data_IF_822297764971
#
_entry.id   IF_822297764971
#
_cell.length_a   1.000
_cell.length_b   1.000
_cell.length_c   1.000
_cell.angle_alpha   90.00
_cell.angle_beta   90.00
_cell.angle_gamma   90.00
#
_symmetry.space_group_name_H-M   'P 1'
#
loop_
_entity.id
_entity.type
_entity.pdbx_description
1 polymer ?
#
# COMPACT_ATOMS: atom_id res chain seq x y z
N UNK A 1 38.30 29.13 47.61
CA UNK A 1 39.22 27.90 46.99
C UNK A 1 38.48 26.89 46.28
N UNK A 2 38.40 26.64 45.06
CA UNK A 2 38.98 25.89 44.02
C UNK A 2 38.74 24.39 44.23
N UNK A 3 38.18 23.84 43.04
CA UNK A 3 38.38 23.43 41.81
C UNK A 3 37.31 22.75 41.74
N UNK A 4 36.65 22.77 39.90
CA UNK A 4 36.59 22.26 39.06
C UNK A 4 36.56 20.69 38.82
N UNK A 5 35.51 19.80 38.73
CA UNK A 5 35.40 18.59 37.65
C UNK A 5 34.20 18.37 36.77
N UNK A 6 33.91 19.05 36.08
CA UNK A 6 32.69 18.84 34.84
C UNK A 6 33.67 17.46 34.04
N UNK A 7 33.12 16.74 33.47
CA UNK A 7 33.02 15.95 32.93
C UNK A 7 32.23 15.55 31.56
N UNK A 8 31.97 16.08 30.58
CA UNK A 8 31.29 15.96 29.75
C UNK A 8 32.12 15.11 28.25
N UNK A 9 31.05 13.82 28.04
CA UNK A 9 32.07 13.33 26.41
C UNK A 9 31.30 11.72 26.28
N UNK A 10 30.51 11.64 25.06
CA UNK A 10 30.68 11.63 23.86
C UNK A 10 29.50 11.55 22.78
N UNK A 11 29.19 12.63 22.28
CA UNK A 11 28.47 12.62 21.17
C UNK A 11 29.46 12.36 19.73
N UNK A 12 29.40 11.58 19.24
CA UNK A 12 29.97 11.81 18.02
C UNK A 12 29.50 12.36 16.75
N UNK A 13 30.05 13.88 16.34
CA UNK A 13 29.76 14.49 15.42
C UNK A 13 30.77 13.76 13.94
N UNK A 14 29.98 13.73 12.73
CA UNK A 14 30.94 13.76 11.83
C UNK A 14 31.49 15.45 11.40
N UNK A 15 32.35 15.37 11.64
CA UNK A 15 33.28 16.51 11.23
C UNK A 15 32.96 17.46 9.61
N UNK A 16 32.25 18.64 9.54
CA UNK A 16 32.47 18.95 8.67
C UNK A 16 33.49 19.55 8.47
N UNK A 17 34.24 19.01 7.27
CA UNK A 17 35.09 19.54 6.50
C UNK A 17 34.91 21.22 5.82
N UNK A 18 35.32 21.94 6.51
CA UNK A 18 35.27 23.16 5.71
C UNK A 18 36.01 23.71 4.41
N UNK A 19 35.76 23.49 3.75
CA UNK A 19 36.06 23.29 2.36
C UNK A 19 35.59 24.74 2.36
N UNK A 20 36.48 25.79 2.42
CA UNK A 20 36.68 27.41 2.04
C UNK A 20 35.93 27.08 0.82
N UNK A 21 35.45 28.53 0.44
CA UNK A 21 35.00 28.24 -1.42
C UNK A 21 36.25 29.89 -1.08
N UNK A 22 37.33 29.40 -2.13
CA UNK A 22 38.10 30.50 -2.85
C UNK A 22 37.64 31.66 -3.51
N UNK A 23 37.90 32.87 -2.57
CA UNK A 23 36.62 34.44 -3.28
C UNK A 23 37.60 34.42 -4.50
N UNK A 24 36.36 33.81 -5.77
CA UNK A 24 36.47 34.40 -7.04
C UNK A 24 35.92 36.08 -7.17
N UNK A 25 37.00 36.62 -7.13
CA UNK A 25 37.11 38.07 -7.42
C UNK A 25 35.75 38.71 -8.38
N UNK A 26 35.11 40.22 -8.08
CA UNK A 26 33.74 40.48 -8.68
C UNK A 26 34.32 40.66 -10.29
N UNK A 27 33.27 39.76 -10.71
CA UNK A 27 33.23 40.54 -12.08
C UNK A 27 32.03 41.01 -12.38
N UNK A 28 32.72 42.55 -12.34
CA UNK A 28 32.39 43.73 -13.33
C UNK A 28 31.79 43.56 -14.48
N UNK A 29 29.97 43.67 -14.77
CA UNK A 29 29.72 43.75 -16.04
C UNK A 29 28.98 42.57 -16.31
N UNK A 30 27.49 42.55 -16.06
CA UNK A 30 26.59 42.00 -16.44
C UNK A 30 25.08 43.25 -16.74
N UNK A 31 24.75 42.88 -17.96
CA UNK A 31 23.04 44.03 -17.88
C UNK A 31 22.00 43.71 -17.30
N UNK A 32 21.46 44.63 -17.33
CA UNK A 32 19.74 44.61 -16.73
C UNK A 32 19.43 43.10 -16.55
N UNK A 33 19.29 43.30 -15.18
CA UNK A 33 19.24 42.18 -13.93
C UNK A 33 17.64 41.56 -14.50
N UNK A 34 17.75 40.04 -15.32
CA UNK A 34 16.54 39.72 -16.02
C UNK A 34 15.58 38.96 -14.59
N UNK A 35 14.31 39.38 -14.20
CA UNK A 35 13.55 39.17 -12.93
C UNK A 35 13.47 37.40 -13.61
N UNK A 36 13.83 36.65 -12.80
CA UNK A 36 14.12 35.06 -12.68
C UNK A 36 13.20 34.38 -11.49
N UNK A 37 12.88 33.20 -11.95
CA UNK A 37 12.66 31.97 -10.86
C UNK A 37 13.36 32.05 -9.46
N UNK A 38 13.15 32.97 -8.44
CA UNK A 38 14.03 32.86 -6.79
C UNK A 38 13.86 32.23 -5.68
N UNK A 39 14.71 31.51 -4.66
CA UNK A 39 13.73 30.86 -3.96
C UNK A 39 14.80 31.96 -2.44
N UNK A 40 14.10 32.89 -2.00
CA UNK A 40 14.38 33.62 -1.07
C UNK A 40 14.11 32.83 0.48
N UNK A 41 14.92 33.40 1.45
CA UNK A 41 15.16 33.10 2.53
C UNK A 41 15.19 33.72 3.67
N UNK A 42 14.44 34.09 4.61
CA UNK A 42 14.34 34.95 5.28
C UNK A 42 14.98 34.82 6.58
N UNK A 43 15.25 35.64 7.70
CA UNK A 43 16.08 35.83 8.81
C UNK A 43 14.98 34.54 9.88
N UNK A 44 13.95 35.02 9.50
CA UNK A 44 12.87 34.20 10.65
C UNK A 44 12.65 32.54 10.20
N UNK A 45 13.31 32.06 8.93
CA UNK A 45 13.30 30.73 9.14
C UNK A 45 12.82 30.86 7.58
N UNK A 46 11.30 31.16 7.20
CA UNK A 46 10.82 30.67 5.96
C UNK A 46 11.20 31.08 4.98
N UNK A 47 11.15 30.51 3.86
CA UNK A 47 11.06 30.33 2.31
C UNK A 47 10.33 30.70 1.69
N UNK A 48 10.86 31.72 0.84
CA UNK A 48 9.23 32.31 -0.06
C UNK A 48 9.85 32.08 -1.67
N UNK A 49 8.91 31.47 -2.63
CA UNK A 49 9.24 31.61 -3.69
C UNK A 49 8.06 32.33 -4.41
N UNK A 50 9.24 33.15 -5.79
CA UNK A 50 8.45 33.83 -6.74
C UNK A 50 9.52 34.79 -7.66
N UNK A 51 9.17 35.24 -8.76
CA UNK A 51 9.67 35.96 -9.46
C UNK A 51 10.62 37.46 -9.17
N UNK A 52 11.33 37.30 -8.96
CA UNK A 52 12.89 38.47 -8.48
C UNK A 52 14.26 38.54 -9.46
N UNK A 53 14.47 39.41 -9.41
CA UNK A 53 15.76 39.63 -9.01
C UNK A 53 17.15 38.74 -8.19
N UNK A 54 17.50 37.80 -8.95
CA UNK A 54 19.13 37.10 -7.51
C UNK A 54 19.98 38.04 -7.15
N UNK A 55 20.12 37.59 -6.37
CA UNK A 55 21.09 38.33 -5.70
C UNK A 55 20.35 39.13 -4.22
N UNK A 56 20.80 39.34 -3.36
CA UNK A 56 20.71 40.54 -2.42
C UNK A 56 20.50 42.07 -3.24
N UNK A 57 19.22 42.97 -2.48
CA UNK A 57 19.06 44.03 -3.31
C UNK A 57 20.23 45.03 -2.32
N UNK A 58 20.29 46.53 -3.04
CA UNK A 58 21.29 47.23 -2.70
C UNK A 58 20.82 47.55 -0.89
N UNK A 59 21.83 47.84 -0.01
CA UNK A 59 21.51 48.49 1.13
C UNK A 59 19.85 49.10 1.77
N UNK A 60 19.30 48.81 2.07
CA UNK A 60 17.82 49.17 2.46
C UNK A 60 16.88 49.49 1.55
N UNK A 61 16.37 48.79 0.25
CA UNK A 61 15.85 48.45 -0.86
C UNK A 61 15.52 47.47 -0.78
N UNK A 62 14.12 47.18 -0.33
CA UNK A 62 13.23 45.93 -0.47
C UNK A 62 13.25 45.55 -1.26
N UNK A 63 13.08 43.98 -1.21
CA UNK A 63 13.00 43.12 -2.52
C UNK A 63 11.36 43.06 -2.82
N UNK A 64 11.55 43.16 -4.45
CA UNK A 64 10.38 42.82 -5.18
C UNK A 64 9.80 41.62 -5.63
N UNK A 65 9.35 40.60 -4.66
CA UNK A 65 9.13 39.56 -5.26
C UNK A 65 7.41 39.29 -5.58
N UNK A 66 7.39 38.83 -6.75
CA UNK A 66 6.15 38.34 -7.22
C UNK A 66 5.71 37.09 -6.93
N UNK A 67 4.80 36.92 -6.10
CA UNK A 67 4.27 35.44 -5.49
C UNK A 67 3.50 34.66 -5.99
N UNK A 68 2.82 33.39 -6.03
CA UNK A 68 1.57 33.28 -6.37
C UNK A 68 0.21 33.39 -5.51
N UNK A 69 0.71 34.48 -4.70
CA UNK A 69 -0.12 34.97 -3.58
C UNK A 69 -0.29 36.45 -4.06
N UNK A 70 0.47 36.84 -4.71
CA UNK A 70 0.58 38.38 -5.43
C UNK A 70 2.00 38.77 -4.98
N UNK A 71 2.38 40.18 -5.53
CA UNK A 71 3.85 40.80 -5.17
C UNK A 71 3.56 41.02 -3.27
N UNK A 72 4.68 40.57 -3.44
CA UNK A 72 5.18 41.03 -1.96
C UNK A 72 6.87 41.68 -1.95
N UNK A 73 6.68 42.79 -0.75
CA UNK A 73 7.75 43.55 -0.70
C UNK A 73 8.60 42.74 0.70
N UNK A 74 9.72 42.59 0.41
CA UNK A 74 10.71 42.26 1.60
C UNK A 74 11.81 42.95 2.24
N UNK A 75 11.15 43.50 3.06
CA UNK A 75 12.80 44.20 3.77
C UNK A 75 13.82 43.64 3.51
N UNK A 76 15.29 44.47 3.33
CA UNK A 76 16.69 43.86 3.01
C UNK A 76 17.07 43.22 4.30
N UNK A 77 16.45 44.16 5.32
CA UNK A 77 16.57 43.55 6.71
C UNK A 77 16.48 42.17 6.99
N UNK A 78 15.42 41.44 6.71
CA UNK A 78 15.37 40.43 6.54
C UNK A 78 15.13 39.36 5.74
N UNK A 79 16.34 39.85 4.91
CA UNK A 79 16.82 38.40 3.75
C UNK A 79 18.07 38.19 4.18
N UNK A 80 18.04 36.56 4.13
CA UNK A 80 19.14 36.34 4.38
C UNK A 80 19.94 35.49 2.81
N UNK A 81 19.01 35.78 2.34
CA UNK A 81 19.38 34.86 0.76
C UNK A 81 18.00 34.80 -0.43
N UNK A 82 18.89 35.66 -1.38
CA UNK A 82 18.26 35.16 -2.80
C UNK A 82 18.83 34.68 -3.37
N UNK A 83 18.75 32.97 -3.95
CA UNK A 83 19.25 32.40 -4.92
C UNK A 83 18.19 32.13 -6.46
N UNK A 84 19.11 32.12 -7.46
CA UNK A 84 18.25 31.79 -8.54
C UNK A 84 17.93 30.17 -8.55
N UNK A 85 16.46 30.44 -9.22
CA UNK A 85 15.85 28.34 -8.73
C UNK A 85 16.97 27.85 -10.17
N UNK A 86 17.31 27.89 -10.90
CA UNK A 86 17.62 27.36 -12.02
C UNK A 86 19.20 26.91 -11.38
N UNK A 87 20.18 27.72 -10.82
CA UNK A 87 21.30 27.29 -10.31
C UNK A 87 21.07 26.52 -8.80
N UNK A 88 19.98 26.45 -7.88
CA UNK A 88 19.71 25.79 -7.18
C UNK A 88 19.07 24.22 -7.87
N UNK A 89 18.56 24.15 -9.45
CA UNK A 89 18.57 22.79 -9.98
C UNK A 89 19.32 22.03 -10.14
N UNK A 90 20.80 23.04 -11.04
CA UNK A 90 21.85 22.57 -10.97
C UNK A 90 22.92 22.43 -10.33
N UNK A 91 23.08 22.45 -8.80
CA UNK A 91 23.37 22.34 -7.51
C UNK A 91 22.95 20.65 -7.27
N UNK A 92 21.72 20.94 -7.39
CA UNK A 92 20.96 19.16 -7.03
C UNK A 92 20.81 18.31 -7.61
N UNK A 93 21.13 18.54 -9.32
CA UNK A 93 21.54 17.87 -10.05
C UNK A 93 23.20 17.27 -10.26
N UNK A 94 24.02 18.08 -9.94
CA UNK A 94 25.30 17.44 -9.23
C UNK A 94 25.18 17.07 -8.62
N UNK A 95 24.63 17.22 -6.74
CA UNK A 95 24.83 16.57 -5.98
C UNK A 95 23.68 15.09 -6.02
N UNK A 96 23.29 14.89 -6.98
CA UNK A 96 21.71 13.61 -7.98
C UNK A 96 23.33 12.98 -7.95
N UNK A 97 24.24 13.43 -8.84
CA UNK A 97 25.55 12.39 -9.79
C UNK A 97 26.35 12.05 -8.50
N UNK A 98 26.72 12.72 -7.95
CA UNK A 98 27.91 12.55 -6.44
C UNK A 98 27.31 11.38 -5.77
N UNK A 99 26.40 11.79 -5.13
CA UNK A 99 25.21 9.91 -4.64
C UNK A 99 24.71 9.31 -5.24
N UNK A 100 24.97 8.88 -7.03
CA UNK A 100 24.28 8.13 -7.31
C UNK A 100 24.80 6.76 -7.09
N UNK A 101 25.97 6.15 -6.32
CA UNK A 101 25.90 4.92 -5.31
C UNK A 101 24.89 4.81 -3.90
N UNK A 102 24.82 5.94 -3.67
CA UNK A 102 24.34 5.73 -2.26
C UNK A 102 22.73 5.14 -2.13
N UNK A 103 22.54 4.01 -1.16
CA UNK A 103 20.85 3.58 -1.33
C UNK A 103 20.04 4.26 -0.53
N UNK A 104 20.34 5.52 -0.07
CA UNK A 104 19.58 6.59 0.52
C UNK A 104 19.97 7.80 0.04
N UNK A 105 20.28 7.92 -1.14
CA UNK A 105 20.07 9.44 -2.16
C UNK A 105 19.12 9.70 -2.09
N UNK A 106 17.92 9.25 -1.96
CA UNK A 106 16.20 10.00 -2.34
C UNK A 106 16.23 11.23 -1.46
N UNK A 107 16.57 10.07 0.10
CA UNK A 107 15.98 10.83 1.54
C UNK A 107 17.48 12.04 1.73
N UNK A 108 18.80 11.94 1.18
CA UNK A 108 19.56 13.11 1.81
C UNK A 108 19.67 14.07 0.63
N UNK A 109 19.39 13.85 -0.43
CA UNK A 109 18.85 15.02 -1.44
C UNK A 109 17.84 15.62 -1.05
N UNK A 110 16.79 14.92 -0.89
CA UNK A 110 15.14 15.44 -0.36
C UNK A 110 15.67 16.38 0.70
N UNK A 111 16.69 15.99 2.38
CA UNK A 111 17.02 16.85 3.33
C UNK A 111 17.51 18.00 2.54
N UNK A 112 18.69 17.90 1.71
CA UNK A 112 19.62 19.21 1.14
C UNK A 112 18.57 19.87 0.76
N UNK A 113 17.65 19.41 -0.27
CA UNK A 113 16.52 20.36 -0.91
C UNK A 113 15.34 21.11 -0.07
N UNK A 114 14.95 20.29 0.87
CA UNK A 114 14.24 20.84 2.01
C UNK A 114 14.89 22.09 2.34
N UNK A 115 15.97 21.95 3.19
CA UNK A 115 16.99 22.99 3.70
C UNK A 115 17.09 23.90 2.46
N UNK A 116 17.06 23.77 1.34
CA UNK A 116 17.51 24.97 0.26
C UNK A 116 15.71 25.42 -0.11
N UNK A 117 14.47 25.03 0.52
CA UNK A 117 13.62 25.29 -0.12
C UNK A 117 13.04 25.20 -1.44
N UNK A 118 13.49 23.65 -1.80
CA UNK A 118 12.93 22.82 -3.60
C UNK A 118 11.96 21.89 -3.44
N UNK A 119 11.07 22.76 -3.31
CA UNK A 119 9.75 21.64 -2.43
C UNK A 119 9.03 20.80 -3.78
N UNK A 120 8.81 21.23 -4.72
CA UNK A 120 8.41 20.23 -6.14
C UNK A 120 9.31 19.16 -6.01
N UNK A 121 10.50 19.14 -6.05
CA UNK A 121 11.85 18.75 -6.54
C UNK A 121 12.11 17.54 -5.56
N UNK A 122 11.24 17.50 -4.29
CA UNK A 122 11.71 16.97 -3.17
C UNK A 122 10.46 15.57 -3.67
N UNK A 123 9.39 16.33 -4.56
CA UNK A 123 8.46 15.11 -4.59
C UNK A 123 8.58 13.60 -5.48
N UNK A 124 10.12 14.61 -6.70
CA UNK A 124 10.50 13.45 -7.53
C UNK A 124 11.43 12.24 -6.84
N UNK A 125 12.13 12.54 -5.79
CA UNK A 125 12.91 12.02 -5.04
C UNK A 125 12.53 11.04 -3.73
N UNK A 126 11.61 11.58 -3.24
CA UNK A 126 10.80 11.02 -1.74
C UNK A 126 9.74 9.89 -2.76
N UNK A 127 9.20 10.20 -3.39
CA UNK A 127 8.04 9.23 -4.18
C UNK A 127 8.62 7.81 -4.40
N UNK A 128 9.65 7.45 -4.89
CA UNK A 128 10.45 5.94 -4.80
C UNK A 128 10.43 5.81 -3.14
N UNK A 129 11.08 5.96 -2.51
CA UNK A 129 11.42 5.82 -1.10
C UNK A 129 10.38 5.87 -0.24
N UNK A 130 9.26 6.47 -0.45
CA UNK A 130 7.44 6.41 0.25
C UNK A 130 6.94 4.95 -0.18
N UNK A 131 7.66 4.71 -1.80
CA UNK A 131 6.57 4.07 -2.48
C UNK A 131 6.81 2.58 -1.98
N UNK A 132 8.21 2.27 -1.82
CA UNK A 132 9.09 1.39 -0.81
C UNK A 132 8.24 0.96 0.65
N UNK A 133 8.70 2.17 1.43
CA UNK A 133 8.28 2.51 2.98
C UNK A 133 7.20 3.67 2.95
N UNK A 134 6.02 3.77 3.18
CA UNK A 134 5.15 5.05 3.15
C UNK A 134 5.74 5.44 5.05
N UNK A 135 5.73 4.64 5.71
CA UNK A 135 6.42 4.84 7.05
C UNK A 135 7.73 5.39 7.58
N UNK A 136 8.47 5.37 6.27
CA UNK A 136 10.29 5.55 6.33
C UNK A 136 10.11 7.15 7.17
N UNK A 137 11.13 6.83 8.62
CA UNK A 137 11.25 7.64 9.77
C UNK A 137 12.03 9.29 8.92
N UNK A 138 13.00 8.74 7.94
CA UNK A 138 14.01 9.43 7.77
C UNK A 138 13.01 10.47 6.29
N UNK A 139 12.31 9.83 5.32
CA UNK A 139 11.66 10.85 4.72
C UNK A 139 10.71 11.75 5.46
N UNK A 140 9.63 10.79 6.59
CA UNK A 140 9.06 11.49 7.39
C UNK A 140 9.68 12.62 8.03
N UNK A 141 10.87 12.54 8.44
CA UNK A 141 11.34 13.77 9.37
C UNK A 141 11.59 14.61 8.30
N UNK A 142 12.02 14.81 6.68
CA UNK A 142 12.11 15.70 6.11
C UNK A 142 10.87 16.76 5.65
N UNK A 143 9.93 15.60 5.65
CA UNK A 143 8.21 16.05 5.23
C UNK A 143 8.02 17.06 6.32
N UNK A 144 8.53 16.98 7.57
CA UNK A 144 7.87 17.56 8.76
C UNK A 144 8.49 18.71 8.93
N UNK A 145 9.97 19.00 8.31
CA UNK A 145 10.49 20.27 8.62
C UNK A 145 10.30 21.07 7.12
N UNK A 146 9.52 20.96 6.08
CA UNK A 146 9.08 21.16 5.42
C UNK A 146 7.77 21.87 5.94
N UNK A 147 7.38 23.50 5.17
CA UNK A 147 6.50 24.15 5.66
C UNK A 147 4.88 24.45 5.01
N UNK A 148 4.60 22.96 5.47
CA UNK A 148 3.48 22.02 4.90
C UNK A 148 2.05 22.77 4.90
N UNK A 149 1.63 24.48 5.26
CA UNK A 149 1.01 24.88 5.38
C UNK A 149 0.49 25.38 3.56
N UNK A 150 1.87 25.85 3.43
CA UNK A 150 2.29 26.17 1.73
C UNK A 150 2.21 25.10 1.08
N UNK A 151 1.87 23.97 0.78
CA UNK A 151 2.34 22.80 -0.05
C UNK A 151 1.17 22.08 -0.26
N UNK A 152 0.24 22.35 1.08
CA UNK A 152 -0.76 22.04 0.70
C UNK A 152 -2.26 22.68 1.52
N UNK A 153 -2.12 23.95 0.75
CA UNK A 153 -3.34 24.75 1.27
C UNK A 153 -4.77 24.47 1.35
N UNK A 154 -4.54 24.60 2.97
CA UNK A 154 -6.02 24.66 3.67
C UNK A 154 -6.90 25.71 3.25
N UNK A 155 -8.42 26.21 3.03
CA UNK A 155 -8.86 26.74 3.24
C UNK A 155 -8.92 27.75 4.76
N UNK A 156 -9.13 28.75 4.76
CA UNK A 156 -8.77 29.50 6.43
C UNK A 156 -10.58 28.95 6.77
N UNK A 157 -10.78 28.67 7.62
CA UNK A 157 -12.06 27.77 7.74
C UNK A 157 -11.91 27.00 9.60
N UNK A 158 -13.25 26.82 9.96
CA UNK A 158 -13.81 25.69 10.27
C UNK A 158 -12.78 24.30 10.25
N UNK A 159 -12.50 23.50 11.56
CA UNK A 159 -11.36 22.49 11.67
C UNK A 159 -11.44 20.98 10.72
N UNK A 160 -13.49 21.30 10.74
CA UNK A 160 -13.97 20.17 9.98
C UNK A 160 -13.67 20.42 8.08
N UNK A 161 -13.58 21.62 7.96
CA UNK A 161 -13.61 21.85 6.74
C UNK A 161 -12.01 21.76 6.31
N UNK A 162 -10.70 21.95 6.93
CA UNK A 162 -9.17 21.43 7.20
C UNK A 162 -9.49 20.25 7.20
N UNK A 163 -9.91 19.40 8.07
CA UNK A 163 -10.09 17.70 7.55
C UNK A 163 -10.21 17.23 6.04
N UNK A 164 -11.34 17.74 6.05
CA UNK A 164 -12.01 17.71 4.32
C UNK A 164 -11.68 17.47 3.60
N UNK A 165 -10.48 19.19 3.77
CA UNK A 165 -9.64 19.43 2.48
C UNK A 165 -8.56 18.60 2.69
N UNK A 166 -8.05 17.90 3.94
CA UNK A 166 -7.01 16.97 3.49
C UNK A 166 -7.11 15.60 2.67
N UNK A 167 -8.54 15.46 3.74
CA UNK A 167 -9.67 14.22 2.69
C UNK A 167 -9.09 14.32 1.09
N UNK A 168 -9.76 15.70 0.70
CA UNK A 168 -9.99 15.72 -0.87
C UNK A 168 -8.37 15.62 -1.12
N UNK A 169 -7.66 16.48 -0.61
CA UNK A 169 -5.99 16.22 -1.67
C UNK A 169 -5.27 15.10 -1.19
N UNK A 170 -5.47 14.08 -0.22
CA UNK A 170 -5.30 12.50 0.08
C UNK A 170 -5.92 11.71 -1.35
N UNK A 171 -7.22 12.22 -1.91
CA UNK A 171 -7.86 11.15 -2.94
C UNK A 171 -7.29 11.99 -4.40
N UNK A 172 -6.25 13.20 -4.33
CA UNK A 172 -5.96 13.75 -5.39
C UNK A 172 -4.80 13.11 -5.49
N UNK A 173 -3.85 12.92 -4.59
CA UNK A 173 -2.59 12.47 -4.36
C UNK A 173 -2.82 10.91 -4.64
N UNK A 174 -3.53 10.47 -5.17
CA UNK A 174 -3.67 8.82 -5.42
C UNK A 174 -2.50 8.61 -6.73
N UNK A 175 -1.26 7.74 -6.65
CA UNK A 175 -0.45 7.68 -7.30
C UNK A 175 1.27 8.34 -6.85
N UNK A 176 0.91 9.70 -5.96
CA UNK A 176 2.32 10.28 -5.15
C UNK A 176 2.31 10.21 -3.93
N UNK A 177 3.00 9.25 -3.25
CA UNK A 177 2.88 8.59 -1.36
C UNK A 177 3.62 9.99 -1.46
N UNK A 178 4.49 11.41 -1.49
CA UNK A 178 4.65 12.37 -0.73
C UNK A 178 3.50 13.07 -0.74
N UNK A 179 2.91 13.55 -1.46
CA UNK A 179 1.51 14.09 -1.11
C UNK A 179 0.67 13.30 -0.69
N UNK A 180 0.45 11.92 -0.37
CA UNK A 180 -0.51 11.18 0.35
C UNK A 180 0.38 11.45 1.40
N UNK A 181 1.73 11.71 1.98
CA UNK A 181 2.31 11.31 3.37
C UNK A 181 2.22 13.02 4.01
N UNK A 182 2.03 14.22 3.18
CA UNK A 182 1.98 15.18 3.38
C UNK A 182 0.88 15.28 3.62
N UNK A 183 -0.24 15.10 3.54
CA UNK A 183 -1.93 15.30 3.98
C UNK A 183 -2.06 14.80 5.47
N UNK A 184 -1.39 13.25 5.34
CA UNK A 184 -1.45 12.61 6.89
C UNK A 184 -1.09 13.09 8.14
N UNK A 185 0.25 14.12 7.47
CA UNK A 185 0.94 14.98 8.93
C UNK A 185 0.09 16.03 8.97
N UNK A 186 0.04 16.21 7.86
CA UNK A 186 -1.03 17.46 8.46
C UNK A 186 -2.46 16.86 9.27
N UNK A 187 -3.17 16.20 8.97
CA UNK A 187 -4.04 15.59 9.92
C UNK A 187 -3.41 15.23 11.20
N UNK A 188 -2.03 14.50 11.58
CA UNK A 188 -1.61 14.20 12.45
C UNK A 188 -1.30 16.14 13.21
N UNK A 189 -1.56 17.09 12.68
CA UNK A 189 -1.15 18.30 13.42
C UNK A 189 -2.41 18.68 13.82
N UNK A 190 -3.86 17.87 13.46
CA UNK A 190 -4.86 18.60 14.40
C UNK A 190 -5.88 17.77 15.13
N UNK A 191 -6.22 17.66 16.20
CA UNK A 191 -6.68 16.89 17.16
C UNK A 191 -7.85 15.65 16.75
N UNK A 192 -7.14 14.62 17.49
CA UNK A 192 -7.78 12.89 17.43
C UNK A 192 -9.00 13.48 16.97
N UNK A 193 -9.96 14.25 18.61
CA UNK A 193 -11.08 14.32 18.65
C UNK A 193 -12.06 14.65 17.12
N UNK A 194 -11.43 15.36 16.48
CA UNK A 194 -12.12 16.23 14.84
C UNK A 194 -11.41 15.15 14.06
N UNK A 195 -10.80 14.07 13.87
CA UNK A 195 -9.95 13.41 12.59
C UNK A 195 -10.56 12.01 12.68
N UNK A 196 -10.83 11.64 13.40
CA UNK A 196 -11.18 9.67 14.53
C UNK A 196 -12.78 9.97 13.50
N UNK A 197 -13.77 10.45 13.67
CA UNK A 197 -14.82 10.56 12.98
C UNK A 197 -15.16 11.02 11.64
N UNK A 198 -14.20 11.56 10.97
CA UNK A 198 -14.36 11.99 9.95
C UNK A 198 -13.27 11.12 9.34
N UNK A 199 -12.58 9.66 9.41
CA UNK A 199 -11.59 8.84 8.98
C UNK A 199 -12.69 8.05 9.12
N UNK A 200 -13.20 7.95 10.35
CA UNK A 200 -14.59 6.58 10.07
C UNK A 200 -15.66 6.91 9.01
N UNK A 201 -16.56 8.51 8.74
CA UNK A 201 -17.42 7.96 7.67
C UNK A 201 -16.12 8.06 6.08
N UNK A 202 -15.51 8.69 6.43
CA UNK A 202 -14.33 8.43 4.96
C UNK A 202 -14.33 7.14 4.28
N UNK A 203 -14.26 6.01 5.34
CA UNK A 203 -13.89 4.77 5.18
C UNK A 203 -14.80 3.87 4.12
N UNK A 204 -16.13 4.67 4.61
CA UNK A 204 -17.61 4.33 3.95
C UNK A 204 -18.07 5.42 2.82
N UNK A 205 -17.09 6.19 2.60
CA UNK A 205 -17.22 6.96 1.07
C UNK A 205 -17.39 5.93 0.20
N UNK A 206 -18.86 6.54 -0.70
CA UNK A 206 -18.59 5.93 -2.32
C UNK A 206 -17.35 6.28 -3.08
N UNK A 207 -16.85 7.15 -2.95
CA UNK A 207 -15.27 7.64 -3.34
C UNK A 207 -14.11 6.47 -3.06
N UNK A 208 -13.74 5.58 -4.17
CA UNK A 208 -12.75 4.69 -3.82
C UNK A 208 -11.46 5.38 -3.34
N UNK A 209 -11.05 6.49 -3.49
CA UNK A 209 -10.05 7.46 -3.55
C UNK A 209 -9.95 7.80 -1.95
N UNK A 210 -10.86 8.38 -1.88
CA UNK A 210 -10.84 8.82 -0.19
C UNK A 210 -11.14 7.23 1.07
N UNK A 211 -11.77 6.45 0.20
CA UNK A 211 -11.71 5.40 1.09
C UNK A 211 -9.85 4.56 1.17
N UNK A 212 -9.07 4.71 0.26
CA UNK A 212 -7.84 4.48 -0.11
C UNK A 212 -6.94 5.19 1.17
N UNK A 213 -7.05 6.46 0.63
CA UNK A 213 -6.43 7.28 1.56
C UNK A 213 -7.08 7.02 2.97
N UNK A 214 -8.40 7.06 3.66
CA UNK A 214 -8.81 7.06 4.86
C UNK A 214 -7.90 5.52 5.61
N UNK A 215 -7.83 4.84 4.79
CA UNK A 215 -7.14 3.20 5.15
C UNK A 215 -5.82 3.97 5.56
N UNK A 216 -5.12 4.02 4.65
CA UNK A 216 -3.93 4.46 5.05
C UNK A 216 -3.71 5.80 6.23
N UNK A 217 -4.38 6.75 6.73
CA UNK A 217 -4.51 7.33 7.79
C UNK A 217 -4.55 6.88 8.90
N UNK A 218 -6.00 5.88 8.57
CA UNK A 218 -6.17 5.34 9.86
C UNK A 218 -4.76 4.40 10.47
N UNK A 219 -4.01 3.50 9.60
CA UNK A 219 -3.57 2.83 10.06
C UNK A 219 -2.17 3.47 11.21
N UNK A 220 -1.75 4.41 10.19
CA UNK A 220 -0.94 5.53 11.19
C UNK A 220 -0.76 6.19 12.40
N UNK A 221 -2.58 6.77 11.96
CA UNK A 221 -3.07 7.48 13.27
C UNK A 221 -3.47 7.04 14.24
N UNK A 222 -4.45 5.77 14.21
CA UNK A 222 -5.06 5.16 14.57
C UNK A 222 -4.85 3.58 15.13
N UNK A 223 -3.51 2.97 14.97
CA UNK A 223 -2.87 1.60 14.81
C UNK A 223 -3.73 0.58 15.49
N UNK A 224 -4.18 0.87 16.91
CA UNK A 224 -4.79 -0.05 17.75
C UNK A 224 -6.94 -0.22 17.22
N UNK A 225 -7.39 1.04 17.31
CA UNK A 225 -8.54 1.13 16.60
C UNK A 225 -8.90 0.68 15.38
N UNK A 226 -7.85 0.84 14.40
CA UNK A 226 -7.88 1.24 12.99
C UNK A 226 -7.58 -0.05 12.77
N UNK A 227 -7.34 -1.58 13.51
CA UNK A 227 -6.87 -2.63 12.61
C UNK A 227 -8.62 -3.39 12.36
N UNK A 228 -9.72 -3.45 12.91
CA UNK A 228 -10.72 -4.04 12.36
C UNK A 228 -10.74 -3.44 11.35
N UNK A 229 -10.57 -2.10 10.95
CA UNK A 229 -11.19 -1.03 9.52
C UNK A 229 -10.33 -1.62 8.81
N UNK A 230 -9.01 -1.84 8.87
CA UNK A 230 -8.18 -2.46 7.91
C UNK A 230 -8.93 -4.16 7.39
N UNK A 231 -8.85 -4.84 8.62
CA UNK A 231 -9.43 -6.09 8.06
C UNK A 231 -10.58 -5.91 7.11
N UNK A 232 -11.74 -5.63 7.47
CA UNK A 232 -13.08 -5.46 6.86
C UNK A 232 -12.49 -4.75 5.32
N UNK A 233 -11.67 -3.87 5.17
CA UNK A 233 -11.02 -2.94 4.12
C UNK A 233 -10.53 -4.07 3.30
N UNK A 234 -9.32 -4.79 3.66
CA UNK A 234 -8.51 -6.17 3.28
C UNK A 234 -9.68 -6.94 2.57
N UNK A 235 -10.76 -7.66 3.39
CA UNK A 235 -11.56 -8.56 2.62
C UNK A 235 -12.71 -8.59 2.03
N UNK A 236 -12.94 -7.30 2.27
CA UNK A 236 -14.48 -6.66 1.62
C UNK A 236 -14.74 -5.35 0.80
N UNK A 237 -13.38 -4.91 0.90
CA UNK A 237 -13.71 -3.42 -0.14
C UNK A 237 -13.74 -4.05 -1.68
N UNK A 238 -14.86 -3.40 -2.36
CA UNK A 238 -15.25 -3.90 -3.86
C UNK A 238 -13.99 -3.55 -4.67
N UNK A 239 -13.01 -2.02 -4.37
CA UNK A 239 -11.94 -1.91 -5.03
C UNK A 239 -10.55 -2.48 -4.77
N UNK A 240 -10.51 -3.03 -5.79
CA UNK A 240 -8.41 -3.90 -5.48
C UNK A 240 -7.61 -2.80 -4.88
N UNK A 241 -7.59 -1.47 -5.17
CA UNK A 241 -6.37 -0.65 -4.79
C UNK A 241 -6.83 -0.23 -3.06
N UNK A 242 -8.09 -0.34 -2.97
CA UNK A 242 -8.35 -0.03 -1.39
C UNK A 242 -7.76 -1.09 -0.56
N UNK A 243 -8.10 -2.55 -1.35
CA UNK A 243 -7.59 -4.00 -0.67
C UNK A 243 -6.66 -3.59 -0.51
N UNK A 244 -5.53 -3.35 -1.56
CA UNK A 244 -4.00 -3.93 -1.62
C UNK A 244 -3.55 -2.58 -0.45
N UNK A 245 -4.09 -1.26 -0.17
CA UNK A 245 -3.43 -0.22 0.51
C UNK A 245 -3.63 -1.05 2.20
N UNK A 246 -4.98 -1.61 2.15
CA UNK A 246 -5.39 -2.16 3.03
C UNK A 246 -4.63 -3.02 3.81
N UNK A 247 -4.22 -4.37 3.07
CA UNK A 247 -3.40 -5.79 2.92
C UNK A 247 -1.74 -5.05 3.33
N UNK A 248 -1.13 -4.31 2.70
CA UNK A 248 0.05 -3.64 2.69
C UNK A 248 0.09 -3.14 3.97
N UNK A 249 -0.37 -2.53 4.63
CA UNK A 249 -0.71 -1.38 6.00
C UNK A 249 -0.88 -2.91 7.55
N UNK A 250 -1.69 -3.60 7.16
CA UNK A 250 -2.40 -4.70 7.64
C UNK A 250 -0.54 -5.53 8.32
N UNK A 251 -0.07 -5.88 6.77
CA UNK A 251 1.70 -6.34 6.58
C UNK A 251 2.60 -5.90 7.43
N UNK A 252 2.05 -4.65 8.05
CA UNK A 252 3.22 -3.52 8.39
C UNK A 252 3.03 -3.54 9.87
N UNK A 253 1.52 -4.40 10.22
CA UNK A 253 1.30 -4.15 12.14
C UNK A 253 1.88 -5.22 12.40
N UNK A 254 2.79 -4.88 13.62
CA UNK A 254 3.37 -6.19 14.48
C UNK A 254 1.96 -6.67 15.38
N UNK A 255 0.88 -6.81 15.33
CA UNK A 255 -0.07 -7.78 16.04
C UNK A 255 -0.16 -9.21 15.24
N UNK A 256 0.06 -9.86 16.12
CA UNK A 256 -0.05 -11.12 15.52
C UNK A 256 -1.15 -12.34 15.10
N UNK A 257 -2.28 -11.43 16.14
CA UNK A 257 -3.60 -11.75 15.64
C UNK A 257 -4.27 -11.41 14.49
N UNK A 258 -3.84 -10.74 13.59
CA UNK A 258 -4.35 -10.61 12.58
C UNK A 258 -4.61 -11.51 11.20
N UNK A 259 -3.47 -12.57 11.45
CA UNK A 259 -3.67 -14.30 10.80
C UNK A 259 -5.40 -14.28 11.12
N UNK A 260 -5.62 -15.01 11.93
CA UNK A 260 -6.51 -15.46 12.22
C UNK A 260 -8.01 -15.13 11.87
N UNK A 261 -8.25 -13.60 11.70
CA UNK A 261 -9.45 -13.41 10.82
C UNK A 261 -9.24 -13.18 9.21
N UNK A 262 -8.27 -13.43 8.83
CA UNK A 262 -7.76 -13.34 7.45
C UNK A 262 -7.79 -14.79 7.39
N UNK A 263 -7.52 -15.94 7.87
CA UNK A 263 -7.58 -17.28 7.55
C UNK A 263 -9.33 -17.64 7.99
N UNK A 264 -10.39 -16.82 8.45
CA UNK A 264 -11.64 -17.37 8.88
C UNK A 264 -12.60 -16.87 7.37
N UNK A 265 -11.67 -15.93 6.95
CA UNK A 265 -12.08 -15.44 5.30
C UNK A 265 -11.99 -16.43 4.20
N UNK A 266 -10.79 -17.26 4.43
CA UNK A 266 -10.94 -18.28 3.56
C UNK A 266 -11.87 -19.70 3.37
N UNK A 267 -12.99 -19.55 4.68
CA UNK A 267 -14.40 -20.54 5.18
C UNK A 267 -15.22 -19.69 4.55
N UNK A 268 -15.18 -18.15 3.73
CA UNK A 268 -16.18 -17.94 3.40
C UNK A 268 -17.00 -18.47 1.69
N UNK A 269 -18.21 -18.45 2.03
CA UNK A 269 -19.56 -18.63 1.26
C UNK A 269 -18.89 -17.68 -0.39
N UNK A 270 -18.14 -16.72 0.09
CA UNK A 270 -18.08 -16.26 -1.32
C UNK A 270 -16.67 -16.20 -1.71
N UNK A 271 -16.54 -16.41 -2.99
CA UNK A 271 -15.20 -16.45 -3.72
C UNK A 271 -14.56 -15.54 -3.81
N UNK A 272 -14.95 -14.18 -4.11
CA UNK A 272 -14.02 -13.04 -3.78
C UNK A 272 -13.56 -12.61 -2.21
N UNK A 273 -14.29 -13.04 -1.28
CA UNK A 273 -13.84 -12.93 -0.13
C UNK A 273 -12.64 -13.60 0.10
N UNK A 274 -12.82 -15.36 -0.49
CA UNK A 274 -11.72 -16.07 -0.19
C UNK A 274 -10.52 -15.94 -1.19
N UNK A 275 -10.33 -15.35 -1.90
CA UNK A 275 -9.17 -14.59 -3.00
C UNK A 275 -8.66 -13.64 -2.25
N UNK A 276 -9.84 -12.70 -1.68
CA UNK A 276 -8.99 -11.45 -1.15
C UNK A 276 -8.24 -12.00 0.56
N UNK A 277 -8.63 -13.13 1.23
CA UNK A 277 -8.31 -13.64 2.26
C UNK A 277 -7.11 -14.01 2.08
N UNK A 278 -7.14 -15.38 1.22
CA UNK A 278 -5.42 -15.59 0.17
C UNK A 278 -4.61 -14.46 -0.17
N UNK A 279 -5.10 -13.39 -0.99
CA UNK A 279 -3.72 -12.10 -1.16
C UNK A 279 -3.41 -11.34 0.37
N UNK A 280 -4.35 -11.28 0.83
CA UNK A 280 -4.02 -11.04 2.54
C UNK A 280 -2.89 -10.90 3.22
N UNK A 281 -3.05 -12.89 2.99
CA UNK A 281 -2.22 -13.14 4.04
C UNK A 281 -1.02 -13.66 3.09
N UNK A 282 -0.78 -13.69 1.72
CA UNK A 282 0.01 -13.53 1.36
C UNK A 282 1.21 -11.98 1.29
N UNK A 283 0.06 -10.99 1.51
CA UNK A 283 1.05 -10.05 1.92
C UNK A 283 1.07 -9.82 3.58
N UNK A 284 0.54 -10.42 4.25
CA UNK A 284 1.61 -10.49 5.60
C UNK A 284 2.38 -11.50 5.66
N UNK A 285 2.48 -12.23 5.19
CA UNK A 285 3.74 -13.33 5.15
C UNK A 285 4.01 -14.25 6.19
N UNK A 286 2.91 -13.86 7.13
CA UNK A 286 2.75 -15.60 8.01
C UNK A 286 2.96 -16.46 7.67
N UNK A 287 4.07 -17.57 8.22
CA UNK A 287 4.07 -18.81 8.22
C UNK A 287 2.96 -19.73 8.65
N UNK A 288 2.43 -19.11 9.36
CA UNK A 288 1.04 -19.94 10.45
C UNK A 288 0.28 -20.41 9.60
N UNK A 289 -0.15 -18.91 8.36
CA UNK A 289 -1.25 -19.41 7.23
C UNK A 289 -0.72 -20.55 6.31
N UNK A 290 0.07 -21.04 6.48
CA UNK A 290 0.54 -22.04 5.58
C UNK A 290 0.08 -23.21 5.29
N UNK A 291 -0.54 -23.84 7.01
CA UNK A 291 -1.22 -25.14 7.04
C UNK A 291 -2.38 -24.85 6.04
N UNK A 292 -3.13 -23.95 6.32
CA UNK A 292 -4.38 -23.96 5.88
C UNK A 292 -4.75 -23.66 4.60
N UNK A 293 -3.51 -22.92 4.08
CA UNK A 293 -3.41 -22.54 2.32
C UNK A 293 -3.24 -23.99 1.86
N UNK A 294 -2.56 -24.74 2.24
CA UNK A 294 -1.67 -25.92 1.34
C UNK A 294 -3.12 -26.91 1.59
N UNK A 295 -4.00 -27.03 2.81
CA UNK A 295 -5.43 -28.01 3.02
C UNK A 295 -6.03 -26.64 1.89
N UNK A 296 -6.28 -25.87 1.55
CA UNK A 296 -7.13 -25.30 0.62
C UNK A 296 -6.89 -25.47 -0.70
N UNK A 297 -5.89 -26.02 -1.65
CA UNK A 297 -5.07 -25.95 -2.24
C UNK A 297 -5.42 -28.22 -2.37
N UNK A 298 -5.29 -28.56 -1.42
CA UNK A 298 -5.70 -29.93 -1.13
C UNK A 298 -7.05 -30.23 -1.45
N UNK A 299 -7.76 -29.47 -0.72
CA UNK A 299 -9.63 -29.66 -0.13
C UNK A 299 -10.39 -28.76 -1.66
N UNK A 300 -9.46 -28.34 -2.49
CA UNK A 300 -10.70 -27.26 -3.70
C UNK A 300 -10.79 -28.15 -4.75
N UNK A 301 -10.09 -29.65 -4.72
CA UNK A 301 -10.65 -30.21 -5.68
C UNK A 301 -11.84 -31.24 -5.15
N UNK A 302 -13.12 -30.55 -6.00
CA UNK A 302 -14.21 -31.94 -5.67
C UNK A 302 -13.70 -33.28 -5.33
N UNK A 303 -14.56 -33.47 -4.41
CA UNK A 303 -14.74 -35.13 -3.95
C UNK A 303 -14.45 -35.43 -5.16
N UNK A 304 -13.80 -36.79 -5.64
CA UNK A 304 -13.27 -37.22 -7.18
C UNK A 304 -14.67 -38.43 -7.35
N UNK A 305 -15.67 -38.33 -6.78
CA UNK A 305 -17.13 -38.71 -6.45
C UNK A 305 -17.11 -39.21 -7.86
N UNK A 306 -17.18 -40.38 -8.25
CA UNK A 306 -17.67 -41.22 -9.56
C UNK A 306 -18.67 -40.91 -9.84
N UNK A 307 -19.09 -40.43 -11.04
CA UNK A 307 -20.72 -40.01 -11.11
C UNK A 307 -21.27 -40.66 -12.37
N UNK A 308 -21.89 -41.16 -12.83
CA UNK A 308 -22.37 -41.73 -13.85
C UNK A 308 -23.28 -40.97 -14.80
N UNK A 309 -23.20 -40.81 -16.06
CA UNK A 309 -23.61 -39.89 -16.84
C UNK A 309 -24.29 -40.68 -17.80
N UNK A 310 -25.48 -40.94 -18.14
CA UNK A 310 -26.61 -41.83 -19.31
C UNK A 310 -26.89 -41.10 -20.42
N UNK A 311 -26.42 -40.96 -21.06
CA UNK A 311 -27.32 -40.96 -22.63
C UNK A 311 -28.32 -41.96 -22.84
N UNK A 312 -29.53 -42.05 -23.11
CA UNK A 312 -30.47 -43.04 -23.13
C UNK A 312 -31.34 -42.60 -24.07
N UNK A 313 -31.50 -43.34 -25.13
CA UNK A 313 -33.14 -43.27 -25.90
C UNK A 313 -34.25 -44.88 -25.60
N UNK A 314 -35.25 -44.28 -25.74
CA UNK A 314 -36.08 -45.08 -25.28
C UNK A 314 -36.79 -45.46 -26.44
N UNK A 315 -37.14 -46.51 -26.87
CA UNK A 315 -38.05 -47.11 -27.90
C UNK A 315 -39.38 -47.74 -27.13
N UNK A 316 -40.13 -47.27 -27.76
CA UNK A 316 -41.18 -48.35 -27.09
C UNK A 316 -41.89 -48.87 -28.23
N UNK A 317 -42.45 -50.24 -28.82
CA UNK A 317 -43.38 -50.84 -29.39
C UNK A 317 -43.83 -52.36 -29.14
N UNK A 318 -44.55 -51.78 -30.24
CA UNK A 318 -45.68 -53.09 -30.00
C UNK A 318 -44.79 -54.65 -30.41
N UNK A 319 -44.75 -55.29 -29.65
CA UNK A 319 -44.50 -56.94 -29.52
C UNK A 319 -45.17 -57.71 -29.87
N UNK A 320 -46.71 -57.74 -29.98
CA UNK A 320 -47.66 -58.54 -29.59
C UNK A 320 -48.54 -58.00 -29.55
N UNK A 321 -49.85 -58.72 -29.89
CA UNK A 321 -51.54 -58.10 -29.80
C UNK A 321 -52.13 -59.56 -28.37
N UNK A 322 -52.47 -59.14 -27.36
CA UNK A 322 -53.52 -60.10 -26.80
C UNK A 322 -54.82 -60.11 -27.35
N UNK A 323 -55.48 -60.98 -28.00
CA UNK A 323 -56.41 -60.87 -28.65
C UNK A 323 -57.29 -61.74 -28.26
N UNK A 324 -58.73 -60.88 -27.55
CA UNK A 324 -59.84 -61.73 -27.16
C UNK A 324 -60.91 -61.73 -28.74
N UNK A 325 -61.24 -63.03 -29.12
CA UNK A 325 -62.44 -63.18 -30.00
C UNK A 325 -63.91 -63.70 -29.18
N UNK A 326 -64.53 -62.45 -29.35
CA UNK A 326 -66.09 -62.71 -28.83
C UNK A 326 -67.05 -62.57 -29.81
N UNK A 327 -67.95 -62.87 -30.14
CA UNK A 327 -69.39 -63.36 -31.21
C UNK A 327 -69.22 -61.97 -31.75
N UNK A 328 -69.11 -60.76 -31.29
CA UNK A 328 -69.95 -59.59 -32.07
C UNK A 328 -68.09 -58.45 -31.94
N UNK A 329 -67.13 -58.63 -31.10
CA UNK A 329 -66.44 -57.95 -31.21
C UNK A 329 -64.96 -58.42 -30.89
N UNK A 330 -63.98 -58.04 -31.46
CA UNK A 330 -62.37 -57.93 -31.21
C UNK A 330 -61.86 -57.11 -30.41
N UNK A 331 -61.01 -57.64 -29.59
CA UNK A 331 -60.75 -56.46 -28.73
C UNK A 331 -58.87 -57.09 -28.46
N UNK A 332 -58.18 -56.13 -29.00
CA UNK A 332 -56.25 -56.44 -29.29
C UNK A 332 -56.12 -55.53 -28.36
N UNK A 333 -55.61 -55.52 -27.25
CA UNK A 333 -54.85 -55.38 -26.11
C UNK A 333 -53.31 -55.03 -26.91
N UNK A 334 -52.53 -54.17 -26.94
CA UNK A 334 -51.05 -54.42 -27.68
C UNK A 334 -50.27 -54.46 -26.83
N UNK A 335 -49.41 -55.79 -26.27
CA UNK A 335 -48.14 -55.71 -25.58
C UNK A 335 -47.20 -54.75 -25.97
N UNK A 336 -46.89 -53.50 -25.00
CA UNK A 336 -46.24 -53.26 -25.07
C UNK A 336 -44.48 -53.34 -24.41
N UNK A 337 -43.68 -53.35 -25.48
CA UNK A 337 -42.60 -53.43 -24.99
C UNK A 337 -41.44 -51.89 -24.75
N UNK A 338 -40.37 -52.74 -24.19
CA UNK A 338 -39.07 -50.88 -24.17
C UNK A 338 -37.94 -51.41 -24.48
N UNK A 339 -37.31 -51.05 -25.42
CA UNK A 339 -36.21 -50.81 -25.86
C UNK A 339 -35.50 -49.93 -25.48
N UNK A 340 -34.12 -49.91 -24.81
CA UNK A 340 -33.29 -48.78 -24.17
C UNK A 340 -31.88 -49.07 -24.92
N UNK A 341 -31.56 -48.03 -25.89
CA UNK A 341 -30.49 -48.19 -26.40
C UNK A 341 -29.77 -46.75 -26.02
N UNK A 342 -28.09 -46.74 -25.74
CA UNK A 342 -27.47 -45.64 -25.07
C UNK A 342 -26.05 -45.64 -24.50
N UNK A 343 -25.45 -44.76 -23.67
CA UNK A 343 -23.72 -44.95 -23.46
C UNK A 343 -23.95 -44.73 -21.98
N UNK A 344 -23.82 -45.40 -21.19
CA UNK A 344 -23.14 -44.76 -19.81
C UNK A 344 -21.59 -44.02 -19.52
N UNK A 345 -21.47 -42.93 -19.19
CA UNK A 345 -20.22 -41.97 -18.95
C UNK A 345 -19.77 -42.28 -17.92
N UNK A 346 -18.61 -42.76 -17.00
CA UNK A 346 -18.02 -42.77 -16.06
C UNK A 346 -17.09 -41.30 -15.82
N UNK A 347 -17.73 -40.30 -15.23
CA UNK A 347 -17.28 -39.31 -14.91
C UNK A 347 -16.29 -38.45 -13.40
N UNK A 348 -15.71 -37.65 -13.47
CA UNK A 348 -15.27 -37.35 -12.26
C UNK A 348 -15.95 -36.03 -12.27
N UNK A 349 -16.71 -36.01 -10.96
CA UNK A 349 -17.66 -34.32 -10.77
C UNK A 349 -16.58 -33.27 -10.49
N UNK A 350 -16.10 -32.58 -11.49
CA UNK A 350 -14.97 -31.24 -10.82
C UNK A 350 -15.53 -30.61 -10.31
N UNK A 351 -17.13 -30.06 -10.65
CA UNK A 351 -17.70 -28.67 -9.41
C UNK A 351 -18.99 -28.54 -10.36
N UNK A 352 -19.94 -28.00 -9.66
CA UNK A 352 -21.25 -27.42 -10.09
C UNK A 352 -20.77 -25.96 -10.05
N UNK A 353 -20.47 -25.09 -9.69
CA UNK A 353 -20.49 -23.80 -9.82
C UNK A 353 -18.88 -23.63 -10.14
N UNK A 354 -18.79 -21.93 -10.66
CA UNK A 354 -18.42 -21.68 -12.31
C UNK A 354 -16.38 -21.90 -12.03
N UNK A 355 -16.21 -23.12 -13.16
CA UNK A 355 -14.59 -23.69 -13.00
C UNK A 355 -13.93 -22.45 -12.86
N UNK A 356 -13.99 -21.39 -13.41
CA UNK A 356 -13.26 -19.97 -13.45
C UNK A 356 -12.86 -19.85 -11.61
N UNK A 357 -13.98 -19.48 -11.02
CA UNK A 357 -13.58 -18.99 -9.68
C UNK A 357 -12.32 -20.17 -8.89
N UNK A 358 -12.41 -21.47 -9.33
CA UNK A 358 -11.55 -22.82 -8.84
C UNK A 358 -10.42 -22.91 -9.31
N UNK A 359 -10.24 -22.39 -10.52
CA UNK A 359 -8.88 -22.19 -11.30
C UNK A 359 -7.97 -20.82 -10.29
N UNK A 360 -8.70 -20.03 -10.48
CA UNK A 360 -8.60 -18.56 -10.25
C UNK A 360 -7.64 -18.69 -8.41
N UNK A 361 -8.64 -19.32 -8.01
CA UNK A 361 -8.43 -19.38 -6.20
C UNK A 361 -7.38 -20.56 -5.91
N UNK A 362 -7.28 -21.44 -6.45
CA UNK A 362 -6.11 -22.63 -6.54
C UNK A 362 -4.89 -22.05 -6.74
N UNK A 363 -4.99 -21.29 -8.23
CA UNK A 363 -3.36 -20.43 -8.45
C UNK A 363 -2.92 -19.23 -7.03
N UNK A 364 -3.97 -18.48 -7.06
CA UNK A 364 -3.16 -17.45 -6.30
C UNK A 364 -2.98 -18.36 -4.62
N UNK A 365 -3.35 -19.37 -4.22
CA UNK A 365 -3.12 -20.39 -2.96
C UNK A 365 -1.83 -20.75 -3.32
N UNK A 366 -1.31 -21.20 -4.57
CA UNK A 366 -0.14 -21.65 -4.74
C UNK A 366 0.96 -20.08 -4.95
N UNK A 367 0.19 -19.02 -5.56
CA UNK A 367 1.37 -17.89 -5.45
C UNK A 367 1.44 -17.68 -3.70
N UNK A 368 0.64 -17.42 -3.26
CA UNK A 368 0.44 -17.01 -1.70
C UNK A 368 1.65 -18.47 -1.06
N UNK A 369 1.34 -19.19 -1.53
CA UNK A 369 2.25 -20.34 -0.45
C UNK A 369 3.91 -20.36 -1.40
N UNK A 370 3.91 -20.29 -2.13
CA UNK A 370 5.34 -19.64 -2.97
C UNK A 370 5.97 -18.30 -2.15
N UNK A 371 5.27 -17.50 -2.24
CA UNK A 371 5.30 -15.83 -0.95
C UNK A 371 6.08 -15.86 -0.64
N UNK A 372 5.36 -17.04 0.74
CA UNK A 372 5.37 -17.15 2.05
C UNK A 372 6.40 -17.81 2.94
N UNK A 373 6.49 -18.73 1.80
CA UNK A 373 7.51 -20.17 1.89
C UNK A 373 8.80 -19.81 1.54
N UNK A 374 8.84 -19.12 0.37
CA UNK A 374 9.68 -18.50 -0.37
C UNK A 374 10.57 -19.75 -0.94
N UNK A 375 9.62 -20.94 -1.67
CA UNK A 375 9.77 -22.03 -2.35
C UNK A 375 8.96 -22.13 -3.68
N UNK A 376 9.32 -22.84 -4.68
CA UNK A 376 8.69 -23.00 -5.80
C UNK A 376 8.64 -25.10 -5.85
N UNK A 377 7.47 -25.80 -5.53
CA UNK A 377 7.30 -27.01 -5.26
C UNK A 377 6.14 -26.87 -6.37
N UNK A 378 6.20 -26.40 -7.22
CA UNK A 378 4.80 -26.74 -8.06
C UNK A 378 3.52 -26.52 -7.91
N UNK A 379 2.93 -27.51 -8.57
CA UNK A 379 1.24 -27.45 -8.57
C UNK A 379 1.07 -28.33 -7.98
N UNK A 380 1.50 -29.60 -7.48
CA UNK A 380 0.86 -30.74 -6.77
C UNK A 380 0.79 -30.30 -5.04
N UNK A 381 -0.17 -30.80 -4.84
CA UNK A 381 -0.63 -30.76 -3.42
C UNK A 381 0.02 -31.82 -2.66
N UNK A 382 0.71 -32.56 -2.76
CA UNK A 382 1.57 -33.48 -2.09
C UNK A 382 2.33 -32.95 -1.91
N UNK A 383 3.21 -32.66 -2.63
CA UNK A 383 4.68 -31.80 -2.27
C UNK A 383 4.48 -31.11 -1.35
N UNK A 384 3.71 -29.94 -1.25
CA UNK A 384 2.97 -28.76 -0.39
C UNK A 384 2.96 -29.98 0.96
N UNK A 385 2.51 -30.68 1.02
CA UNK A 385 2.02 -31.45 2.35
C UNK A 385 3.42 -32.06 2.84
N UNK A 386 4.16 -32.73 2.06
CA UNK A 386 5.38 -33.76 2.67
C UNK A 386 6.42 -32.44 3.25
N UNK A 387 6.46 -31.71 2.43
CA UNK A 387 7.51 -30.17 3.13
C UNK A 387 6.98 -29.78 3.89
N UNK A 388 5.30 -29.50 4.53
CA UNK A 388 5.14 -28.61 5.98
C UNK A 388 5.05 -29.70 6.54
N UNK A 389 4.98 -30.94 6.53
CA UNK A 389 5.00 -31.77 7.88
C UNK A 389 6.10 -32.03 8.34
N UNK A 390 7.39 -31.90 7.18
CA UNK A 390 8.64 -31.83 7.68
C UNK A 390 9.60 -30.46 8.05
N UNK A 391 8.81 -29.51 7.72
CA UNK A 391 9.61 -28.08 7.87
C UNK A 391 8.88 -27.30 8.98
N UNK A 392 7.75 -27.39 9.43
CA UNK A 392 6.63 -26.59 9.81
C UNK A 392 7.09 -25.81 11.08
N UNK A 393 7.94 -26.86 12.02
CA UNK A 393 8.21 -26.68 13.36
C UNK A 393 9.78 -25.05 13.14
N UNK A 394 10.35 -25.66 12.27
CA UNK A 394 11.78 -24.71 11.68
C UNK A 394 11.22 -23.20 10.99
N UNK A 395 10.28 -23.50 10.23
CA UNK A 395 9.88 -22.17 9.38
C UNK A 395 9.06 -21.58 10.46
N UNK A 396 8.30 -21.86 11.56
CA UNK A 396 7.56 -20.95 12.01
C UNK A 396 8.45 -20.39 13.32
N UNK A 397 9.27 -21.09 13.77
CA UNK A 397 10.02 -20.93 14.80
C UNK A 397 10.99 -19.64 14.03
N UNK A 398 11.57 -19.92 12.98
CA UNK A 398 12.90 -18.83 12.34
C UNK A 398 11.77 -17.71 11.89
N UNK A 399 10.81 -17.78 11.71
CA UNK A 399 9.50 -16.58 11.49
C UNK A 399 9.35 -15.57 13.01
N UNK A 400 9.00 -15.98 14.19
CA UNK A 400 8.86 -15.25 15.47
C UNK A 400 10.16 -15.41 16.17
N UNK A 401 11.04 -15.80 16.05
CA UNK A 401 12.47 -14.97 16.49
C UNK A 401 12.78 -13.76 15.55
N UNK A 402 12.45 -14.06 14.05
CA UNK A 402 12.90 -12.69 13.17
C UNK A 402 11.58 -11.46 13.66
N UNK A 403 10.74 -11.73 13.78
CA UNK A 403 9.77 -10.57 14.69
C UNK A 403 9.42 -10.19 15.70
N UNK A 404 10.83 -11.34 16.61
CA UNK A 404 10.55 -10.31 17.88
C UNK A 404 9.71 -11.26 19.00
N UNK A 405 9.15 -12.27 18.73
CA UNK A 405 8.07 -12.86 19.53
C UNK A 405 9.28 -13.79 20.11
N UNK A 406 8.92 -14.16 21.18
CA UNK A 406 9.72 -15.05 22.41
C UNK A 406 9.24 -16.44 21.58
N UNK A 407 10.41 -17.70 21.53
CA UNK A 407 10.21 -18.94 21.32
C UNK A 407 9.58 -19.35 22.10
N UNK A 408 7.96 -19.87 21.98
CA UNK A 408 7.23 -20.52 22.63
C UNK A 408 8.39 -22.00 23.71
N UNK A 409 7.87 -21.29 24.88
CA UNK A 409 9.57 -22.49 25.77
C UNK A 409 8.40 -23.86 25.75
N UNK A 410 9.57 -24.43 25.20
CA UNK A 410 9.10 -26.09 24.94
C UNK A 410 8.25 -26.62 26.31
N UNK A 411 6.87 -26.65 26.38
CA UNK A 411 6.44 -27.34 27.71
C UNK A 411 6.83 -28.86 27.51
N UNK A 412 7.55 -28.69 28.59
CA UNK A 412 7.54 -30.11 29.16
C UNK A 412 6.24 -30.81 29.98
N UNK A 413 5.65 -31.70 30.04
CA UNK A 413 4.92 -32.19 30.44
C UNK A 413 4.15 -33.59 29.48
#
# INVERSE_FOLDING_TARGET
MSQLHRAAALLLAPALLCATPRLAAPQEGAAPSAIEPCVVRLLDGRVLRGKAQPGLPAAGEPLRLETARGPLEVPAAELVSVRALAELRREAEALRSSLAADPRRGVRLASWMASQGLHEEIERELDPVLAADPADPLATSVLRGLDVEELVPLPDGDLNALCRAALRAGEQALGHPTKLRLAELRLERLSPDLYEPLLANAVLSKRSGERAFAVGAIARLMPKEGLKRLLERALLDRQKDVRQVAQKELARSSDPGIVFPLLRGLDSKHPQVRLNAIDALAALGDPRALGDLILRVTHSGGTGQRVNVSFTKQISYVSDFDVEVAQAAAIADPVINVLQEGAVLDVTLVGTHGETDYYVERSRALDALKKISGKDLGRDPKAWTEWWQTQREEVVAAYLVRRGFPPEARNGG
#
